data_IF_468945502390
#
_entry.id   IF_468945502390
#
_cell.length_a   1.000
_cell.length_b   1.000
_cell.length_c   1.000
_cell.angle_alpha   90.00
_cell.angle_beta   90.00
_cell.angle_gamma   90.00
#
_symmetry.space_group_name_H-M   'P 1'
#
loop_
_entity.id
_entity.type
_entity.pdbx_description
1 polymer ?
#
# COMPACT_ATOMS: atom_id res chain seq x y z
N UNK A 1 -1.61 -7.10 -53.16
CA UNK A 1 -3.03 -6.37 -52.20
C UNK A 1 -2.57 -7.97 -51.02
N UNK A 2 -2.36 -7.26 -49.60
CA UNK A 2 -2.99 -8.50 -48.73
C UNK A 2 -4.17 -7.71 -48.56
N UNK A 3 -5.19 -8.57 -48.84
CA UNK A 3 -6.34 -8.53 -47.87
C UNK A 3 -6.04 -8.82 -45.94
N UNK A 4 -5.70 -7.44 -45.54
CA UNK A 4 -5.30 -7.17 -44.13
C UNK A 4 -6.75 -6.94 -43.74
N UNK A 5 -7.30 -8.50 -43.27
CA UNK A 5 -8.54 -8.84 -42.43
C UNK A 5 -7.97 -8.26 -40.89
N UNK A 6 -9.59 -7.00 -41.05
CA UNK A 6 -8.66 -6.42 -39.84
C UNK A 6 -9.13 -7.23 -38.77
N UNK A 7 -7.82 -6.89 -37.52
CA UNK A 7 -7.78 -8.20 -36.31
C UNK A 7 -8.90 -7.29 -35.38
N UNK A 8 -9.32 -8.24 -34.79
CA UNK A 8 -9.71 -7.57 -33.41
C UNK A 8 -9.18 -7.10 -32.20
N UNK A 9 -9.31 -6.41 -31.37
CA UNK A 9 -8.15 -5.87 -30.56
C UNK A 9 -8.77 -6.31 -29.03
N UNK A 10 -7.81 -6.48 -28.37
CA UNK A 10 -8.04 -6.86 -26.90
C UNK A 10 -7.27 -5.53 -25.73
N UNK A 11 -7.87 -5.69 -24.73
CA UNK A 11 -7.18 -4.44 -24.04
C UNK A 11 -7.82 -5.62 -22.37
N UNK A 12 -6.31 -5.28 -21.85
CA UNK A 12 -6.61 -5.26 -19.93
C UNK A 12 -6.55 -4.34 -19.74
N UNK A 13 -7.76 -4.34 -19.03
CA UNK A 13 -8.50 -4.05 -17.71
C UNK A 13 -8.11 -4.37 -16.69
N UNK A 14 -7.28 -3.10 -15.58
CA UNK A 14 -7.30 -3.72 -14.75
C UNK A 14 -7.31 -2.66 -13.17
N UNK A 15 -8.20 -3.06 -12.17
CA UNK A 15 -8.63 -2.81 -11.56
C UNK A 15 -8.60 -3.11 -10.15
N UNK A 16 -8.84 -2.34 -9.04
CA UNK A 16 -9.46 -2.45 -7.58
C UNK A 16 -10.45 -2.42 -7.27
N UNK A 17 -11.00 -3.65 -6.50
CA UNK A 17 -13.05 -3.32 -5.85
C UNK A 17 -12.62 -3.24 -4.77
N UNK A 18 -13.06 -2.00 -3.98
CA UNK A 18 -13.31 -1.70 -2.44
C UNK A 18 -14.40 -2.46 -1.72
N UNK A 19 -15.28 -2.72 -2.51
CA UNK A 19 -16.54 -3.59 -1.78
C UNK A 19 -16.60 -5.28 -1.74
N UNK A 20 -15.47 -5.51 -2.48
CA UNK A 20 -15.42 -6.66 -2.41
C UNK A 20 -13.60 -6.74 -1.84
N UNK A 21 -14.38 -7.47 -0.59
CA UNK A 21 -12.90 -7.76 0.41
C UNK A 21 -12.24 -9.22 -0.42
N UNK A 22 -10.67 -9.77 -0.55
CA UNK A 22 -10.16 -10.49 -0.66
C UNK A 22 -10.00 -11.94 0.12
N UNK A 23 -10.95 -12.95 -0.38
CA UNK A 23 -10.72 -14.30 0.94
C UNK A 23 -10.25 -15.27 0.16
N UNK A 24 -10.07 -16.35 0.44
CA UNK A 24 -9.60 -17.65 0.23
C UNK A 24 -10.32 -17.87 -0.85
N UNK A 25 -11.72 -17.82 -0.74
CA UNK A 25 -12.62 -18.60 -1.97
C UNK A 25 -12.18 -17.61 -3.21
N UNK A 26 -11.82 -16.48 -3.33
CA UNK A 26 -11.53 -15.94 -4.30
C UNK A 26 -10.04 -15.90 -4.90
N UNK A 27 -9.58 -17.11 -4.10
CA UNK A 27 -8.20 -17.71 -4.86
C UNK A 27 -8.79 -18.77 -5.65
N UNK A 28 -10.12 -19.35 -5.60
CA UNK A 28 -10.44 -20.34 -6.00
C UNK A 28 -11.20 -20.75 -7.33
N UNK A 29 -11.46 -20.75 -8.21
CA UNK A 29 -11.84 -20.36 -9.45
C UNK A 29 -13.04 -21.29 -9.35
N UNK A 30 -13.39 -22.37 -8.27
CA UNK A 30 -14.21 -23.12 -8.40
C UNK A 30 -15.28 -22.89 -7.17
N UNK A 31 -15.21 -21.53 -7.19
CA UNK A 31 -15.78 -21.44 -5.47
C UNK A 31 -17.10 -21.04 -6.08
N UNK A 32 -18.02 -20.94 -5.28
CA UNK A 32 -19.63 -20.11 -5.32
C UNK A 32 -18.93 -18.73 -5.66
N UNK A 33 -18.34 -18.06 -4.82
CA UNK A 33 -18.05 -16.67 -4.62
C UNK A 33 -17.38 -16.37 -6.01
N UNK A 34 -16.48 -16.85 -6.30
CA UNK A 34 -15.59 -16.68 -7.18
C UNK A 34 -16.17 -16.21 -8.55
N UNK A 35 -17.04 -17.35 -8.39
CA UNK A 35 -18.38 -17.46 -9.87
C UNK A 35 -19.37 -15.85 -9.79
N UNK A 36 -19.86 -15.92 -8.47
CA UNK A 36 -20.83 -15.13 -8.28
C UNK A 36 -20.39 -13.61 -8.46
N UNK A 37 -18.89 -13.42 -8.15
CA UNK A 37 -18.20 -11.80 -8.37
C UNK A 37 -17.59 -11.90 -9.69
N UNK A 38 -17.16 -12.98 -10.21
CA UNK A 38 -16.64 -12.73 -11.88
C UNK A 38 -17.76 -12.50 -12.75
N UNK A 39 -18.99 -13.65 -12.72
CA UNK A 39 -20.31 -13.11 -13.34
C UNK A 39 -21.05 -11.62 -13.05
N UNK A 40 -21.01 -11.02 -12.41
CA UNK A 40 -21.60 -9.93 -11.81
C UNK A 40 -20.38 -8.65 -12.62
N UNK A 41 -19.39 -8.65 -12.30
CA UNK A 41 -18.23 -8.12 -12.80
C UNK A 41 -18.24 -8.20 -14.30
N UNK A 42 -18.30 -9.47 -15.06
CA UNK A 42 -18.35 -9.45 -16.36
C UNK A 42 -19.49 -8.56 -16.82
N UNK A 43 -20.76 -8.78 -16.48
CA UNK A 43 -22.52 -8.28 -16.45
C UNK A 43 -22.23 -6.90 -16.80
N UNK A 44 -21.93 -6.28 -15.43
CA UNK A 44 -21.75 -4.62 -15.14
C UNK A 44 -20.57 -4.31 -15.74
N UNK A 45 -19.57 -4.59 -16.48
CA UNK A 45 -18.73 -4.40 -17.38
C UNK A 45 -19.26 -4.44 -19.05
N UNK A 46 -20.01 -5.49 -19.17
CA UNK A 46 -21.39 -5.62 -20.11
C UNK A 46 -22.17 -4.44 -20.76
N UNK A 47 -22.94 -4.13 -19.39
CA UNK A 47 -23.79 -3.30 -19.59
C UNK A 47 -23.49 -2.22 -19.81
N UNK A 48 -22.11 -2.11 -19.00
CA UNK A 48 -21.59 -0.51 -19.42
C UNK A 48 -21.33 -0.48 -20.22
N UNK A 49 -20.44 -0.92 -21.09
CA UNK A 49 -19.80 -0.96 -22.47
C UNK A 49 -20.97 -0.70 -23.44
N UNK A 50 -22.03 -1.33 -23.22
CA UNK A 50 -23.20 -1.74 -24.16
C UNK A 50 -23.76 -0.38 -24.43
N UNK A 51 -23.99 0.45 -23.17
CA UNK A 51 -24.65 1.77 -22.96
C UNK A 51 -23.90 2.90 -23.65
N UNK A 52 -22.68 2.71 -23.85
CA UNK A 52 -21.72 3.67 -24.37
C UNK A 52 -21.58 4.17 -25.11
N UNK A 53 -20.59 4.81 -25.89
CA UNK A 53 -20.25 5.50 -26.99
C UNK A 53 -19.58 4.68 -27.97
N UNK A 54 -18.66 3.08 -27.42
CA UNK A 54 -17.98 2.39 -27.78
C UNK A 54 -19.02 1.05 -27.84
N UNK A 55 -19.92 1.43 -27.57
CA UNK A 55 -20.71 -0.02 -27.96
C UNK A 55 -20.79 -0.90 -29.75
N UNK A 56 -20.62 -0.27 -30.45
CA UNK A 56 -20.52 -0.47 -31.59
C UNK A 56 -19.58 -0.98 -32.21
N UNK A 57 -18.53 -1.23 -31.31
CA UNK A 57 -16.59 -2.03 -31.38
C UNK A 57 -16.37 -2.78 -30.58
N UNK A 58 -17.54 -2.53 -29.17
CA UNK A 58 -17.32 -3.57 -28.12
C UNK A 58 -17.54 -4.79 -28.70
N UNK A 59 -17.10 -5.66 -28.67
CA UNK A 59 -17.55 -7.43 -28.13
C UNK A 59 -17.76 -7.82 -27.07
N UNK A 60 -16.62 -8.12 -25.83
CA UNK A 60 -17.17 -9.06 -24.72
C UNK A 60 -15.95 -7.99 -23.43
N UNK A 61 -15.99 -8.46 -21.98
CA UNK A 61 -15.27 -8.52 -21.17
C UNK A 61 -15.22 -9.61 -20.21
N UNK A 62 -14.51 -10.63 -20.20
CA UNK A 62 -13.94 -11.59 -19.75
C UNK A 62 -13.00 -11.30 -18.28
N UNK A 63 -13.08 -11.74 -16.71
CA UNK A 63 -12.61 -11.77 -15.86
C UNK A 63 -11.47 -13.08 -15.72
N UNK A 64 -10.26 -12.38 -15.84
CA UNK A 64 -9.17 -13.43 -15.85
C UNK A 64 -9.03 -13.81 -14.78
N UNK A 65 -8.92 -13.40 -13.30
CA UNK A 65 -8.54 -13.21 -12.10
C UNK A 65 -8.34 -12.33 -11.35
N UNK A 66 -8.48 -13.12 -9.97
CA UNK A 66 -8.80 -11.86 -9.13
C UNK A 66 -7.39 -12.40 -8.47
N UNK A 67 -6.44 -11.11 -7.75
CA UNK A 67 -5.59 -10.57 -6.85
C UNK A 67 -5.79 -10.00 -5.30
N UNK A 68 -4.84 -10.55 -4.52
CA UNK A 68 -4.74 -9.61 -3.52
C UNK A 68 -3.93 -8.77 -3.55
N UNK A 69 -4.69 -7.52 -3.20
CA UNK A 69 -4.05 -6.13 -3.39
C UNK A 69 -4.54 -5.72 -1.41
N UNK A 70 -2.78 -5.87 -0.94
CA UNK A 70 -2.88 -5.17 -0.01
C UNK A 70 -2.09 -4.06 0.26
N UNK A 71 -2.47 -2.76 0.40
CA UNK A 71 -1.61 -1.56 0.57
C UNK A 71 -0.77 -2.00 1.96
N UNK A 72 0.60 -1.32 1.58
CA UNK A 72 1.45 -2.04 2.48
C UNK A 72 1.94 -1.04 3.47
N UNK A 73 0.86 0.18 3.60
CA UNK A 73 0.52 1.64 4.12
C UNK A 73 0.11 1.82 4.80
N UNK A 74 -1.26 1.20 5.00
CA UNK A 74 -2.94 1.62 5.84
C UNK A 74 -2.30 0.35 7.15
N UNK A 75 -2.17 1.36 8.33
CA UNK A 75 -1.60 1.07 9.37
C UNK A 75 -2.75 1.02 10.29
N UNK A 76 -3.48 1.50 9.75
CA UNK A 76 -5.05 1.30 10.90
C UNK A 76 -6.29 0.46 10.13
N UNK A 77 -5.85 -0.17 8.95
CA UNK A 77 -6.60 -1.57 8.56
C UNK A 77 -6.43 -2.28 8.18
N UNK A 78 -5.80 -3.61 7.83
CA UNK A 78 -5.09 -4.51 6.59
C UNK A 78 -6.49 -4.91 5.80
N UNK A 79 -7.14 -3.90 4.97
CA UNK A 79 -8.13 -4.39 4.26
C UNK A 79 -7.51 -4.72 3.20
N UNK A 80 -8.15 -6.51 2.95
CA UNK A 80 -7.27 -7.37 2.03
C UNK A 80 -8.56 -6.54 1.13
N UNK A 81 -8.07 -5.71 -0.35
CA UNK A 81 -8.62 -5.71 -1.27
C UNK A 81 -8.54 -6.68 -2.59
N UNK A 82 -9.22 -6.48 -3.57
CA UNK A 82 -9.48 -7.15 -4.73
C UNK A 82 -9.25 -6.68 -5.64
N UNK A 83 -7.64 -7.03 -6.38
CA UNK A 83 -7.48 -6.28 -7.83
C UNK A 83 -8.64 -7.67 -8.65
N UNK A 84 -8.58 -7.07 -10.18
CA UNK A 84 -9.22 -7.52 -11.34
C UNK A 84 -8.43 -7.91 -12.23
N UNK A 85 -7.58 -8.42 -13.15
CA UNK A 85 -7.47 -8.58 -13.78
C UNK A 85 -8.68 -8.52 -15.05
N UNK A 86 -9.13 -7.81 -15.86
CA UNK A 86 -10.18 -8.24 -17.05
C UNK A 86 -9.87 -8.46 -18.37
N UNK A 87 -9.90 -8.87 -19.43
CA UNK A 87 -9.55 -8.92 -20.77
C UNK A 87 -10.72 -8.43 -21.57
N UNK A 88 -10.52 -7.18 -22.45
CA UNK A 88 -11.83 -6.98 -23.25
C UNK A 88 -11.53 -7.04 -24.16
N UNK A 89 -12.36 -7.68 -25.10
CA UNK A 89 -12.40 -7.75 -26.63
C UNK A 89 -13.55 -6.39 -27.37
N UNK A 90 -12.54 -6.26 -28.64
CA UNK A 90 -13.26 -4.90 -29.62
C UNK A 90 -13.52 -5.90 -30.74
N UNK A 91 -13.93 -5.24 -31.79
CA UNK A 91 -14.33 -5.91 -33.29
C UNK A 91 -13.34 -5.05 -33.63
N UNK A 92 -12.99 -5.70 -34.86
CA UNK A 92 -11.78 -4.61 -35.87
C UNK A 92 -12.52 -3.34 -35.79
N UNK A 93 -14.01 -3.40 -36.20
CA UNK A 93 -13.93 -1.53 -36.43
C UNK A 93 -13.32 -0.60 -35.28
N UNK A 94 -13.16 -1.14 -34.06
CA UNK A 94 -12.23 0.05 -32.87
C UNK A 94 -10.79 -0.06 -33.66
N UNK A 95 -10.42 -0.43 -34.71
CA UNK A 95 -8.83 -0.21 -35.10
C UNK A 95 -9.02 0.86 -36.45
N UNK A 96 -10.37 0.76 -37.53
CA UNK A 96 -10.93 1.91 -37.89
C UNK A 96 -11.21 2.99 -37.67
N UNK A 97 -11.41 3.09 -36.24
CA UNK A 97 -11.74 4.59 -35.26
C UNK A 97 -10.94 5.20 -34.62
N UNK A 98 -9.21 4.60 -34.97
CA UNK A 98 -8.30 4.55 -34.01
C UNK A 98 -8.64 4.69 -32.55
N UNK A 99 -9.39 3.76 -32.24
CA UNK A 99 -9.81 3.17 -30.53
C UNK A 99 -8.53 3.10 -30.23
N UNK A 100 -7.88 3.77 -29.21
CA UNK A 100 -6.29 2.77 -28.34
C UNK A 100 -6.79 2.50 -26.66
N UNK A 101 -5.45 2.38 -26.20
CA UNK A 101 -5.84 2.30 -24.76
C UNK A 101 -5.96 3.38 -24.15
N UNK A 102 -5.93 4.58 -24.23
CA UNK A 102 -5.84 5.89 -24.07
C UNK A 102 -7.34 6.34 -23.93
N UNK A 103 -8.25 6.13 -25.29
CA UNK A 103 -9.23 5.94 -25.21
C UNK A 103 -10.20 5.28 -24.56
N UNK A 104 -9.76 4.13 -24.68
CA UNK A 104 -10.30 3.00 -23.77
C UNK A 104 -10.56 3.67 -22.32
N UNK A 105 -9.06 3.93 -21.82
CA UNK A 105 -9.20 4.52 -20.09
C UNK A 105 -10.40 5.70 -20.13
N UNK A 106 -9.99 6.21 -20.85
CA UNK A 106 -10.73 8.25 -21.12
C UNK A 106 -12.49 7.27 -20.55
N UNK A 107 -12.65 6.60 -21.56
CA UNK A 107 -14.01 6.42 -21.63
C UNK A 107 -14.95 5.21 -20.56
N UNK A 108 -13.75 4.28 -19.86
CA UNK A 108 -13.94 3.79 -18.64
C UNK A 108 -14.15 4.91 -17.77
N UNK A 109 -13.32 5.98 -17.46
CA UNK A 109 -13.52 6.83 -16.47
C UNK A 109 -14.44 7.37 -16.00
N UNK A 110 -14.93 7.92 -17.93
CA UNK A 110 -16.52 8.87 -17.44
C UNK A 110 -17.37 7.68 -17.54
N UNK A 111 -17.37 6.54 -17.84
CA UNK A 111 -18.66 5.80 -17.61
C UNK A 111 -18.45 5.38 -16.03
N UNK A 112 -17.42 5.30 -15.26
CA UNK A 112 -17.57 4.64 -14.13
C UNK A 112 -17.24 5.88 -12.82
N UNK A 113 -17.89 6.94 -13.18
CA UNK A 113 -17.93 8.35 -12.42
C UNK A 113 -16.21 8.37 -11.66
N UNK A 114 -15.49 8.76 -12.88
CA UNK A 114 -13.82 8.72 -12.97
C UNK A 114 -13.20 7.75 -11.90
N UNK A 115 -13.81 6.46 -12.64
CA UNK A 115 -13.15 5.40 -11.57
C UNK A 115 -13.78 4.90 -10.05
N UNK A 116 -14.34 5.56 -10.15
CA UNK A 116 -15.13 5.29 -8.52
C UNK A 116 -16.05 4.34 -8.27
N UNK A 117 -16.67 4.17 -9.15
CA UNK A 117 -18.42 2.83 -9.08
C UNK A 117 -18.17 2.04 -10.22
N UNK A 118 -18.72 1.19 -10.25
CA UNK A 118 -19.13 0.44 -11.58
C UNK A 118 -20.06 -0.35 -11.32
N UNK A 119 -21.23 -0.41 -11.48
CA UNK A 119 -22.77 -0.52 -11.06
C UNK A 119 -23.15 -0.32 -9.48
N UNK A 120 -22.91 -2.03 -8.85
CA UNK A 120 -22.66 -1.99 -7.44
C UNK A 120 -21.70 -1.94 -6.64
N UNK A 121 -20.82 -1.94 -7.67
CA UNK A 121 -19.05 -2.60 -7.63
C UNK A 121 -18.42 -0.98 -7.12
N UNK A 122 -17.84 -0.71 -5.95
CA UNK A 122 -16.90 0.59 -5.78
C UNK A 122 -15.59 0.07 -5.80
N UNK A 123 -14.56 1.31 -6.77
CA UNK A 123 -13.27 1.39 -7.64
C UNK A 123 -12.35 2.18 -6.89
N UNK A 124 -10.96 1.74 -6.92
CA UNK A 124 -10.26 2.65 -6.57
C UNK A 124 -9.65 2.86 -7.60
N UNK A 125 -10.16 4.42 -8.04
CA UNK A 125 -9.69 5.42 -9.28
C UNK A 125 -8.28 5.15 -8.94
N UNK A 126 -7.62 5.22 -8.38
CA UNK A 126 -6.16 5.11 -8.30
C UNK A 126 -5.56 3.57 -9.24
N UNK A 127 -6.15 2.99 -8.84
CA UNK A 127 -6.02 1.76 -9.62
C UNK A 127 -6.50 0.95 -10.67
N UNK A 128 -7.05 1.90 -11.59
CA UNK A 128 -7.40 1.68 -13.18
C UNK A 128 -6.27 1.85 -13.92
N UNK A 129 -5.97 0.26 -15.03
CA UNK A 129 -4.90 0.58 -15.33
C UNK A 129 -5.85 -0.21 -17.18
N UNK A 130 -5.14 0.09 -18.16
CA UNK A 130 -5.55 0.03 -19.35
C UNK A 130 -4.34 -0.25 -20.48
N UNK A 131 -4.12 -1.65 -20.56
CA UNK A 131 -2.64 -2.08 -21.20
C UNK A 131 -1.36 -1.68 -20.52
N UNK A 132 -1.67 -1.57 -19.26
CA UNK A 132 -0.50 -1.26 -18.56
C UNK A 132 -0.76 0.95 -18.42
N UNK A 133 -1.21 1.58 -19.03
CA UNK A 133 -1.72 2.73 -18.97
C UNK A 133 -2.79 3.15 -17.96
N UNK A 134 -2.26 4.71 -17.87
CA UNK A 134 -3.05 5.38 -16.70
C UNK A 134 -2.80 7.04 -16.85
N UNK A 135 -3.27 7.62 -16.81
CA UNK A 135 -3.14 9.55 -16.84
C UNK A 135 -2.75 9.65 -15.40
N UNK A 136 -3.42 8.85 -14.67
CA UNK A 136 -2.69 9.16 -13.23
C UNK A 136 -1.52 8.93 -13.03
N UNK A 137 -0.36 9.73 -13.51
CA UNK A 137 1.05 9.80 -12.71
C UNK A 137 1.16 8.91 -11.71
N UNK A 138 1.44 7.56 -11.31
CA UNK A 138 1.79 7.15 -9.84
C UNK A 138 2.98 7.98 -9.39
N UNK A 139 2.43 8.89 -8.82
CA UNK A 139 3.23 9.67 -8.05
C UNK A 139 4.41 8.92 -7.38
N UNK A 140 5.50 8.76 -7.67
CA UNK A 140 6.82 7.79 -7.47
C UNK A 140 7.04 8.59 -5.79
N UNK A 141 5.80 8.36 -5.04
CA UNK A 141 5.94 8.26 -3.87
C UNK A 141 4.94 7.11 -3.09
N UNK A 142 5.32 6.19 -3.33
CA UNK A 142 5.65 5.07 -2.55
C UNK A 142 7.61 5.17 -3.08
N UNK A 143 7.92 6.51 -2.18
CA UNK A 143 9.23 6.12 -1.33
C UNK A 143 8.93 5.11 -0.83
N UNK A 144 9.25 3.80 -0.81
CA UNK A 144 10.54 3.01 -0.48
C UNK A 144 11.09 4.13 -0.01
N UNK A 145 10.99 5.04 1.05
CA UNK A 145 12.52 5.22 1.87
C UNK A 145 13.25 4.15 1.83
N UNK A 146 14.09 3.67 0.84
CA UNK A 146 15.41 2.47 1.07
C UNK A 146 15.78 3.80 2.15
N UNK A 147 15.56 3.81 2.98
CA UNK A 147 16.46 4.04 4.26
C UNK A 147 17.06 3.05 3.81
N UNK A 148 19.05 3.94 3.33
CA UNK A 148 20.22 3.29 3.50
C UNK A 148 20.04 1.85 4.46
N UNK A 149 21.06 1.14 4.86
CA UNK A 149 21.17 0.38 5.53
C UNK A 149 22.00 1.28 6.94
N UNK A 150 22.57 1.90 6.67
CA UNK A 150 23.68 2.88 7.25
C UNK A 150 22.68 3.43 8.25
N UNK A 151 21.29 3.98 7.74
CA UNK A 151 20.36 5.05 8.54
C UNK A 151 19.72 3.95 9.44
N UNK A 152 19.30 2.96 9.30
CA UNK A 152 18.73 1.77 10.57
C UNK A 152 20.16 1.27 11.07
N UNK A 153 21.38 1.63 11.19
CA UNK A 153 22.36 1.16 11.62
C UNK A 153 23.27 2.56 12.58
N UNK A 154 22.34 3.98 12.38
CA UNK A 154 22.59 4.66 12.58
C UNK A 154 21.57 4.88 13.99
N UNK A 155 20.48 4.85 14.02
CA UNK A 155 19.66 4.63 15.04
C UNK A 155 19.44 3.61 15.55
N UNK A 156 20.20 2.35 15.28
CA UNK A 156 20.51 1.11 16.61
C UNK A 156 22.10 2.00 17.25
N UNK A 157 22.80 2.39 16.90
CA UNK A 157 23.47 2.84 17.50
C UNK A 157 23.48 4.34 18.21
N UNK A 158 22.51 4.64 18.06
CA UNK A 158 21.93 6.10 18.82
C UNK A 158 20.97 5.86 19.81
N UNK A 159 19.96 4.23 19.58
CA UNK A 159 19.68 3.79 20.36
C UNK A 159 20.73 2.86 21.69
N UNK A 160 21.55 2.33 21.51
CA UNK A 160 23.15 1.76 22.29
C UNK A 160 23.09 2.53 22.80
N UNK A 161 24.21 4.00 22.65
CA UNK A 161 24.82 5.10 22.63
C UNK A 161 23.91 5.80 24.24
N UNK A 162 22.61 5.89 24.21
CA UNK A 162 21.47 6.74 24.58
C UNK A 162 21.24 5.19 26.09
N UNK A 163 21.23 4.03 25.66
CA UNK A 163 21.00 3.36 26.38
C UNK A 163 22.33 2.66 27.36
N UNK A 164 23.36 3.43 27.43
CA UNK A 164 24.61 3.27 27.39
C UNK A 164 24.93 3.90 28.48
N UNK A 165 24.86 5.21 28.02
CA UNK A 165 24.21 6.98 28.91
C UNK A 165 23.55 7.01 29.96
N UNK A 166 21.92 6.22 29.85
CA UNK A 166 21.14 6.15 30.72
C UNK A 166 21.78 5.06 31.64
N UNK A 167 22.20 3.62 31.74
CA UNK A 167 22.74 3.14 32.61
C UNK A 167 23.90 3.39 32.81
N UNK A 168 25.00 3.96 32.53
CA UNK A 168 26.08 5.16 33.07
C UNK A 168 25.94 5.91 33.72
N UNK A 169 24.68 6.48 33.80
CA UNK A 169 23.93 7.85 34.63
C UNK A 169 23.46 6.79 36.09
N UNK A 170 23.21 6.24 35.49
CA UNK A 170 22.09 4.94 36.99
C UNK A 170 23.33 4.26 37.57
N UNK A 171 24.61 3.68 36.78
CA UNK A 171 25.71 3.41 37.58
C UNK A 171 26.40 4.32 38.36
N UNK A 172 26.56 5.81 38.01
CA UNK A 172 26.83 6.87 38.60
C UNK A 172 26.06 6.89 39.52
N UNK A 173 25.04 7.14 39.91
CA UNK A 173 23.76 7.21 40.86
C UNK A 173 24.15 6.32 41.80
N UNK A 174 24.72 4.75 41.84
CA UNK A 174 25.26 3.96 42.56
C UNK A 174 26.58 4.50 43.28
N UNK A 175 27.40 5.56 42.66
CA UNK A 175 28.37 6.02 43.17
C UNK A 175 27.98 7.01 43.54
N UNK A 176 27.84 7.99 43.81
CA UNK A 176 27.47 9.35 44.56
C UNK A 176 26.75 8.84 45.74
N UNK A 177 26.43 7.85 45.88
CA UNK A 177 26.58 7.78 47.62
C UNK A 177 27.34 7.28 48.25
N UNK A 178 28.37 6.50 47.50
CA UNK A 178 29.51 5.96 48.26
C UNK A 178 30.18 7.43 48.79
N UNK A 179 30.52 8.37 48.17
CA UNK A 179 31.01 9.33 48.30
C UNK A 179 30.47 10.09 49.43
N UNK A 180 29.38 10.40 49.69
CA UNK A 180 28.72 10.62 50.85
C UNK A 180 28.98 10.35 52.17
N UNK A 181 29.37 8.94 52.16
CA UNK A 181 28.97 8.34 53.66
C UNK A 181 30.86 8.27 53.86
N UNK A 182 31.65 8.66 53.03
CA UNK A 182 32.98 8.87 53.17
C UNK A 182 33.55 10.11 54.18
N UNK A 183 32.91 11.32 53.20
CA UNK A 183 32.73 12.88 53.71
C UNK A 183 32.38 13.19 54.98
N UNK A 184 31.25 12.13 55.02
CA UNK A 184 30.89 12.17 56.58
C UNK A 184 31.76 11.88 57.89
N UNK A 185 32.49 11.24 57.68
CA UNK A 185 33.31 10.17 58.66
C UNK A 185 34.95 11.19 58.67
N UNK A 186 35.17 12.49 57.70
CA UNK A 186 36.34 12.88 57.80
C UNK A 186 35.71 14.21 58.63
N UNK A 187 34.57 14.84 58.26
CA UNK A 187 34.29 15.68 59.51
C UNK A 187 33.95 15.55 60.78
N UNK A 188 33.66 13.84 60.79
CA UNK A 188 33.11 13.89 62.72
C UNK A 188 34.40 13.61 62.80
N UNK A 189 35.88 13.45 62.44
CA UNK A 189 37.34 13.29 62.96
C UNK A 189 37.65 14.56 63.42
N UNK A 190 37.77 15.76 62.62
CA UNK A 190 38.03 16.84 62.64
C UNK A 190 37.37 17.56 64.05
N UNK A 191 35.63 17.34 64.43
CA UNK A 191 34.91 17.90 65.89
C UNK A 191 35.89 17.08 67.12
N UNK A 192 35.94 15.49 67.42
CA UNK A 192 36.57 15.09 68.39
C UNK A 192 38.19 15.67 68.54
N UNK A 193 39.06 16.28 67.66
CA UNK A 193 40.40 16.39 67.92
C UNK A 193 40.84 17.87 68.31
N UNK A 194 38.76 18.44 68.10
CA UNK A 194 38.99 20.15 68.73
C UNK A 194 38.54 19.76 69.81
N UNK A 195 37.60 18.76 70.66
CA UNK A 195 36.99 18.83 71.84
C UNK A 195 38.41 18.23 72.54
N UNK A 196 38.77 17.14 72.07
CA UNK A 196 40.46 16.71 73.36
C UNK A 196 41.25 17.37 73.63
N UNK A 197 41.32 18.94 72.63
CA UNK A 197 42.40 20.11 73.26
C UNK A 197 41.80 20.80 73.61
N UNK A 198 40.52 21.24 74.09
CA UNK A 198 39.74 21.79 75.19
C UNK A 198 40.13 21.67 76.76
N UNK A 199 40.29 20.03 77.04
CA UNK A 199 39.86 19.45 78.44
C UNK A 199 41.45 19.63 78.90
N UNK A 200 42.53 20.15 78.51
CA UNK A 200 43.80 19.99 79.19
C UNK A 200 43.93 21.27 79.17
#
# INVERSE_FOLDING_TARGET
MELGFPRPRHFQLNFTVTSVLYSLDLSHPDSAKYQENKNGIEDALTQLFRNSSIKSYFSDCHVQTFRLVSPFFRLASPRRLTGVDCLCDFTSAAQARNFDRAAMYEEFLRLTHNGTRLQNFTLDQNSILVDGYSTKKIDGKTKKTDLPYWAIILICLAIMCCFMVIMGLRKNEGDYEVQRQTVSSYLSHLDLRKINNRLR
#
